data_IF_916490639728
#
_entry.id   IF_916490639728
#
_cell.length_a   1.000
_cell.length_b   1.000
_cell.length_c   1.000
_cell.angle_alpha   90.00
_cell.angle_beta   90.00
_cell.angle_gamma   90.00
#
_symmetry.space_group_name_H-M   'P 1'
#
loop_
_entity.id
_entity.type
_entity.pdbx_description
1 polymer ?
#
# COMPACT_ATOMS: atom_id res chain seq x y z
N UNK A 1 3.61 -4.92 -64.99
CA UNK A 1 3.67 -3.67 -64.56
C UNK A 1 2.33 -3.63 -63.39
N UNK A 2 2.81 -4.50 -62.07
CA UNK A 2 1.95 -4.30 -61.04
C UNK A 2 1.84 -3.07 -60.29
N UNK A 3 0.73 -2.00 -60.25
CA UNK A 3 1.12 -0.97 -59.23
C UNK A 3 0.51 -1.39 -57.74
N UNK A 4 1.38 -1.85 -56.87
CA UNK A 4 1.23 -2.66 -55.64
C UNK A 4 0.45 -1.02 -54.71
N UNK A 5 -0.35 -1.00 -54.16
CA UNK A 5 -1.51 0.08 -53.52
C UNK A 5 -0.89 -0.13 -52.28
N UNK A 6 0.43 0.53 -52.22
CA UNK A 6 1.03 0.71 -51.14
C UNK A 6 0.53 2.04 -49.65
N UNK A 7 -0.93 2.26 -50.23
CA UNK A 7 -1.47 3.38 -49.80
C UNK A 7 -2.65 3.28 -48.30
N UNK A 8 -2.40 2.48 -48.01
CA UNK A 8 -4.04 1.63 -47.09
C UNK A 8 -3.37 1.20 -45.79
N UNK A 9 -2.57 1.39 -44.69
CA UNK A 9 -2.33 1.04 -43.60
C UNK A 9 -1.60 2.70 -42.42
N UNK A 10 -2.19 3.60 -42.40
CA UNK A 10 -1.20 4.98 -41.68
C UNK A 10 -2.67 4.96 -41.06
N UNK A 11 -3.74 4.66 -40.54
CA UNK A 11 -4.73 5.07 -40.01
C UNK A 11 -4.93 4.38 -38.71
N UNK A 12 -5.11 3.08 -38.75
CA UNK A 12 -5.54 2.19 -37.40
C UNK A 12 -4.43 2.75 -36.03
N UNK A 13 -3.36 2.50 -36.43
CA UNK A 13 -2.25 2.78 -35.42
C UNK A 13 -2.39 4.11 -34.98
N UNK A 14 -3.35 5.01 -35.48
CA UNK A 14 -3.00 7.03 -34.73
C UNK A 14 -4.31 6.60 -33.83
N UNK A 15 -5.68 6.03 -34.56
CA UNK A 15 -6.83 5.81 -34.19
C UNK A 15 -6.72 4.98 -32.66
N UNK A 16 -6.35 4.04 -32.05
CA UNK A 16 -5.89 3.10 -31.32
C UNK A 16 -4.68 3.78 -30.03
N UNK A 17 -4.39 4.39 -30.51
CA UNK A 17 -3.15 5.33 -29.70
C UNK A 17 -3.88 6.04 -29.09
N UNK A 18 -4.75 7.38 -29.77
CA UNK A 18 -5.61 8.31 -29.32
C UNK A 18 -6.81 7.37 -28.19
N UNK A 19 -6.65 6.68 -28.86
CA UNK A 19 -8.05 5.79 -27.91
C UNK A 19 -7.51 5.60 -26.21
N UNK A 20 -6.96 4.40 -26.26
CA UNK A 20 -5.48 4.29 -25.15
C UNK A 20 -5.29 5.70 -24.48
N UNK A 21 -4.42 6.81 -24.74
CA UNK A 21 -4.60 8.13 -23.93
C UNK A 21 -5.51 8.37 -23.46
N UNK A 22 -6.73 8.62 -23.86
CA UNK A 22 -8.34 9.58 -23.36
C UNK A 22 -8.82 8.44 -22.22
N UNK A 23 -8.44 6.95 -22.31
CA UNK A 23 -8.59 6.30 -21.49
C UNK A 23 -8.12 5.93 -20.30
N UNK A 24 -6.45 5.69 -20.74
CA UNK A 24 -5.12 6.14 -19.07
C UNK A 24 -6.18 8.06 -18.87
N UNK A 25 -6.12 8.53 -19.75
CA UNK A 25 -5.92 10.14 -18.91
C UNK A 25 -7.53 10.08 -18.28
N UNK A 26 -8.52 9.44 -18.70
CA UNK A 26 -9.75 9.58 -17.80
C UNK A 26 -10.13 8.64 -16.40
N UNK A 27 -9.13 7.67 -17.20
CA UNK A 27 -9.07 6.62 -15.39
C UNK A 27 -7.94 7.47 -14.94
N UNK A 28 -6.89 7.73 -15.09
CA UNK A 28 -5.70 8.43 -14.47
C UNK A 28 -6.54 9.89 -13.54
N UNK A 29 -7.14 10.66 -14.25
CA UNK A 29 -8.03 11.90 -13.76
C UNK A 29 -9.09 11.54 -12.44
N UNK A 30 -9.73 10.36 -13.22
CA UNK A 30 -10.84 9.81 -11.68
C UNK A 30 -10.73 9.09 -10.99
N UNK A 31 -9.22 8.48 -10.73
CA UNK A 31 -8.61 8.17 -9.82
C UNK A 31 -7.83 8.73 -8.60
N UNK A 32 -7.26 9.97 -9.11
CA UNK A 32 -6.74 11.35 -8.56
C UNK A 32 -8.02 12.03 -8.17
N UNK A 33 -8.83 12.38 -8.81
CA UNK A 33 -10.11 13.02 -8.48
C UNK A 33 -10.44 12.14 -6.67
N UNK A 34 -10.88 10.88 -6.81
CA UNK A 34 -10.99 9.91 -5.99
C UNK A 34 -10.63 9.88 -4.85
N UNK A 35 -9.30 9.61 -5.22
CA UNK A 35 -7.94 9.64 -4.14
C UNK A 35 -8.27 11.32 -3.21
N UNK A 36 -8.10 12.42 -4.01
CA UNK A 36 -8.73 13.56 -3.07
C UNK A 36 -9.53 13.97 -2.38
N UNK A 37 -10.81 13.38 -3.42
CA UNK A 37 -12.27 13.24 -2.51
C UNK A 37 -12.51 12.32 -1.34
N UNK A 38 -11.55 11.45 -1.30
CA UNK A 38 -11.50 10.31 -0.12
C UNK A 38 -10.44 10.78 0.80
N UNK A 39 -9.58 11.04 0.47
CA UNK A 39 -7.94 11.44 0.94
C UNK A 39 -8.63 12.66 2.06
N UNK A 40 -9.55 13.19 1.57
CA UNK A 40 -9.41 14.94 2.95
C UNK A 40 -10.83 14.34 3.44
N UNK A 41 -11.96 13.80 3.47
CA UNK A 41 -12.71 12.91 4.19
C UNK A 41 -11.81 11.78 5.47
N UNK A 42 -11.48 11.17 5.06
CA UNK A 42 -11.05 9.99 5.99
C UNK A 42 -9.17 11.15 6.58
N UNK A 43 -8.93 11.95 6.16
CA UNK A 43 -7.53 12.33 6.67
C UNK A 43 -8.14 13.68 7.78
N UNK A 44 -9.78 14.21 7.48
CA UNK A 44 -10.53 14.90 8.08
C UNK A 44 -10.70 13.72 9.58
N UNK A 45 -11.22 13.02 9.06
CA UNK A 45 -11.92 11.80 9.93
C UNK A 45 -10.78 11.16 10.75
N UNK A 46 -9.89 11.11 10.48
CA UNK A 46 -8.64 10.83 11.60
C UNK A 46 -8.40 11.92 12.08
N UNK A 47 -8.44 13.31 11.64
CA UNK A 47 -7.89 14.29 12.81
C UNK A 47 -8.80 14.86 13.75
N UNK A 48 -10.80 14.81 12.76
CA UNK A 48 -11.64 14.35 14.28
C UNK A 48 -11.18 13.59 15.35
N UNK A 49 -11.37 12.80 15.04
CA UNK A 49 -11.31 10.92 15.45
C UNK A 49 -9.94 10.84 16.72
N UNK A 50 -9.04 11.79 16.28
CA UNK A 50 -7.60 12.50 16.75
C UNK A 50 -8.43 13.63 17.91
N UNK A 51 -9.08 14.39 17.56
CA UNK A 51 -9.19 15.06 18.55
C UNK A 51 -10.38 15.07 19.45
N UNK A 52 -11.23 13.70 18.90
CA UNK A 52 -12.38 12.98 19.92
C UNK A 52 -11.89 11.55 20.59
N UNK A 53 -10.72 11.35 20.54
CA UNK A 53 -10.29 10.13 21.47
C UNK A 53 -10.31 8.81 20.54
N UNK A 54 -11.14 8.49 19.16
CA UNK A 54 -11.12 6.78 18.84
C UNK A 54 -9.87 6.96 17.92
N UNK A 55 -9.29 5.72 18.40
CA UNK A 55 -8.85 5.00 17.93
C UNK A 55 -8.83 3.23 17.06
N UNK A 56 -9.40 2.95 16.18
CA UNK A 56 -9.56 1.40 16.54
C UNK A 56 -8.11 0.68 16.38
N UNK A 57 -7.76 -0.20 16.97
CA UNK A 57 -6.92 -0.90 17.27
C UNK A 57 -7.14 -2.26 16.84
N UNK A 58 -6.64 -2.89 16.11
CA UNK A 58 -7.16 -4.23 15.85
C UNK A 58 -5.65 -5.43 15.98
N UNK A 59 -5.95 -5.90 17.13
CA UNK A 59 -5.12 -7.07 17.56
C UNK A 59 -5.30 -8.09 16.73
N UNK A 60 -4.46 -8.51 15.60
CA UNK A 60 -4.80 -9.94 14.96
C UNK A 60 -4.48 -11.35 16.35
N UNK A 61 -4.78 -10.95 17.58
CA UNK A 61 -3.86 -12.01 18.56
C UNK A 61 -4.67 -12.29 19.40
N UNK A 62 -5.97 -11.97 20.06
CA UNK A 62 -7.19 -12.24 21.35
C UNK A 62 -7.03 -13.63 21.15
N UNK A 63 -7.00 -14.63 21.93
CA UNK A 63 -8.02 -15.69 21.85
C UNK A 63 -8.91 -15.42 22.90
N UNK A 64 -10.00 -15.47 22.51
CA UNK A 64 -11.42 -15.65 23.07
C UNK A 64 -11.82 -16.66 23.50
N UNK A 65 -11.16 -17.65 24.14
CA UNK A 65 -11.12 -19.39 25.23
C UNK A 65 -12.60 -18.58 25.96
N UNK A 66 -13.47 -18.80 25.94
CA UNK A 66 -14.34 -18.72 27.00
C UNK A 66 -14.64 -19.61 28.28
N UNK A 67 -13.41 -20.89 28.08
CA UNK A 67 -13.19 -22.14 28.86
C UNK A 67 -12.03 -22.09 28.96
N UNK A 68 -10.94 -21.68 30.21
CA UNK A 68 -9.46 -22.41 29.90
C UNK A 68 -9.26 -24.37 29.76
N UNK A 69 -11.21 -25.20 30.31
CA UNK A 69 -10.76 -26.13 30.44
C UNK A 69 -10.69 -27.09 29.17
N UNK A 70 -11.01 -26.57 27.92
CA UNK A 70 -11.35 -27.01 26.96
C UNK A 70 -10.12 -27.52 25.60
N UNK A 71 -9.25 -27.21 25.89
CA UNK A 71 -7.81 -27.37 25.41
C UNK A 71 -7.00 -28.79 25.47
N UNK A 72 -7.84 -29.45 25.05
CA UNK A 72 -7.18 -30.82 24.51
C UNK A 72 -6.61 -30.30 23.27
N UNK A 73 -5.31 -30.76 22.78
CA UNK A 73 -4.43 -30.33 21.99
C UNK A 73 -4.48 -30.48 20.59
N UNK A 74 -6.09 -30.63 20.03
CA UNK A 74 -6.19 -30.28 18.37
C UNK A 74 -7.22 -29.31 18.23
N UNK A 75 -7.41 -28.27 19.30
CA UNK A 75 -8.60 -27.43 18.97
C UNK A 75 -7.54 -26.22 18.47
N UNK A 76 -8.35 -26.04 16.60
CA UNK A 76 -7.78 -24.88 16.25
C UNK A 76 -8.24 -23.03 16.81
N UNK A 77 -7.18 -22.15 17.66
CA UNK A 77 -7.71 -21.02 17.68
C UNK A 77 -8.10 -20.30 16.85
N UNK A 78 -8.88 -19.70 17.17
CA UNK A 78 -9.71 -18.57 16.02
C UNK A 78 -9.31 -17.26 16.90
N UNK A 79 -8.55 -16.72 15.70
CA UNK A 79 -7.90 -15.29 16.21
C UNK A 79 -8.78 -14.13 15.94
N UNK A 80 -9.61 -13.11 17.41
CA UNK A 80 -10.28 -12.23 16.98
C UNK A 80 -9.68 -10.66 17.59
N UNK A 81 -9.73 -9.86 16.47
CA UNK A 81 -9.33 -8.53 17.04
C UNK A 81 -9.91 -8.04 18.33
N UNK A 82 -9.33 -7.20 19.40
CA UNK A 82 -10.05 -6.28 20.51
C UNK A 82 -10.02 -4.64 19.70
N UNK A 83 -10.73 -4.10 19.55
CA UNK A 83 -10.94 -2.95 19.44
C UNK A 83 -11.19 -2.19 20.75
N UNK A 84 -9.86 -1.40 20.74
CA UNK A 84 -9.54 -0.77 22.06
C UNK A 84 -10.02 0.38 22.25
N UNK A 85 -11.39 1.10 22.55
CA UNK A 85 -11.62 2.35 22.21
C UNK A 85 -11.17 3.29 23.40
N UNK A 86 -10.48 4.46 23.52
CA UNK A 86 -9.82 5.52 24.49
C UNK A 86 -10.87 6.89 24.29
N UNK A 87 -11.05 7.35 25.74
CA UNK A 87 -11.30 9.11 25.89
C UNK A 87 -10.37 9.64 25.54
N UNK A 88 -8.95 9.39 25.72
CA UNK A 88 -7.45 9.54 25.88
C UNK A 88 -6.89 10.00 24.46
N UNK A 89 -5.86 11.06 24.61
CA UNK A 89 -5.45 11.57 23.46
C UNK A 89 -4.12 10.57 23.12
N UNK A 90 -4.36 9.63 22.23
CA UNK A 90 -3.36 8.27 22.19
C UNK A 90 -2.35 9.20 21.16
N UNK A 91 -1.64 10.30 21.09
CA UNK A 91 -1.34 11.42 19.93
C UNK A 91 -0.14 10.31 19.15
N UNK A 92 1.19 9.74 19.98
CA UNK A 92 1.75 9.03 18.65
C UNK A 92 1.27 7.63 18.58
N UNK A 93 0.35 6.62 18.49
CA UNK A 93 -0.49 5.81 17.85
C UNK A 93 -1.28 6.47 16.65
N UNK A 94 -1.71 7.83 16.69
CA UNK A 94 -2.62 8.34 15.47
C UNK A 94 -1.57 9.09 14.75
N UNK A 95 -0.35 9.12 15.13
CA UNK A 95 0.48 9.95 14.48
C UNK A 95 1.18 9.27 13.17
N UNK A 96 1.09 7.66 13.20
CA UNK A 96 1.76 6.59 13.04
C UNK A 96 0.71 6.17 12.23
N UNK A 97 -0.39 6.24 12.58
CA UNK A 97 -1.46 5.69 11.54
C UNK A 97 -1.97 6.74 10.55
N UNK A 98 -1.58 8.08 10.85
CA UNK A 98 -1.76 9.40 9.69
C UNK A 98 -0.88 9.35 8.56
N UNK A 99 0.91 8.62 9.27
CA UNK A 99 1.81 8.44 8.45
C UNK A 99 1.54 7.10 7.38
N UNK A 100 0.58 5.76 7.85
CA UNK A 100 0.82 4.65 6.95
C UNK A 100 -0.61 5.64 5.68
N UNK A 101 -1.40 6.10 6.85
CA UNK A 101 -2.20 6.58 5.70
C UNK A 101 -2.10 7.48 4.01
N UNK A 102 -0.77 8.49 4.76
CA UNK A 102 -0.35 9.40 3.78
C UNK A 102 0.55 8.64 3.05
N UNK A 103 1.37 7.52 3.26
CA UNK A 103 1.77 6.88 2.17
C UNK A 103 1.07 5.90 1.47
N UNK A 104 -0.07 5.66 1.57
CA UNK A 104 -0.81 5.07 0.47
C UNK A 104 -1.34 6.00 -0.32
N UNK A 105 -1.90 6.88 0.32
CA UNK A 105 -2.19 8.52 -0.50
C UNK A 105 -0.81 8.79 -1.25
N UNK A 106 -0.07 8.87 -1.11
CA UNK A 106 1.01 9.17 -2.21
C UNK A 106 1.64 8.33 -3.03
N UNK A 107 0.91 6.93 -2.68
CA UNK A 107 1.27 5.96 -3.79
C UNK A 107 0.15 6.20 -4.73
N UNK A 108 -1.37 6.42 -4.68
CA UNK A 108 -2.43 6.21 -5.37
C UNK A 108 -1.86 7.66 -6.02
N UNK A 109 -1.44 9.17 -5.56
CA UNK A 109 -1.18 10.46 -6.49
C UNK A 109 0.01 10.04 -7.01
N UNK A 110 0.84 9.35 -6.89
CA UNK A 110 2.14 8.89 -7.97
C UNK A 110 1.61 8.09 -9.27
N UNK A 111 1.20 7.39 -8.92
CA UNK A 111 0.28 6.23 -9.99
C UNK A 111 -0.49 7.23 -11.13
N UNK A 112 -1.42 8.58 -10.52
CA UNK A 112 -2.58 8.75 -11.14
C UNK A 112 -2.18 10.13 -11.98
N UNK A 113 -0.65 10.45 -11.38
CA UNK A 113 -0.10 11.67 -11.69
C UNK A 113 0.74 11.18 -12.91
N UNK A 114 1.37 9.98 -12.66
CA UNK A 114 1.79 8.95 -13.98
C UNK A 114 1.39 8.58 -14.95
N UNK A 115 -0.03 7.89 -14.80
CA UNK A 115 -0.46 8.15 -15.86
C UNK A 115 -1.68 8.69 -16.66
N UNK A 116 -2.03 10.16 -16.19
CA UNK A 116 -2.07 11.50 -16.56
C UNK A 116 -0.73 11.89 -17.32
N UNK A 117 0.46 11.72 -16.70
CA UNK A 117 1.76 12.45 -17.89
C UNK A 117 2.15 11.42 -19.11
N UNK A 118 1.65 10.43 -19.02
CA UNK A 118 1.92 9.44 -20.04
C UNK A 118 0.97 9.61 -21.08
N UNK A 119 -0.22 9.93 -20.36
CA UNK A 119 -1.14 9.78 -21.30
C UNK A 119 -1.39 11.35 -22.51
N UNK A 120 -1.33 12.68 -21.66
CA UNK A 120 -0.32 13.63 -22.60
C UNK A 120 0.50 13.59 -22.88
N UNK A 121 1.81 12.53 -23.21
CA UNK A 121 3.19 12.53 -23.81
C UNK A 121 2.79 11.57 -24.84
N UNK A 122 1.74 10.78 -24.62
CA UNK A 122 0.89 10.08 -25.90
C UNK A 122 0.34 10.84 -27.00
N UNK A 123 -0.36 11.57 -26.32
CA UNK A 123 -1.00 12.69 -27.13
C UNK A 123 -0.47 13.77 -27.63
N UNK A 124 0.63 14.32 -27.15
CA UNK A 124 2.04 14.96 -27.89
C UNK A 124 3.04 14.07 -28.81
N UNK A 125 2.49 13.04 -28.95
CA UNK A 125 3.69 12.83 -29.52
C UNK A 125 5.00 12.78 -29.23
N UNK A 126 5.44 12.81 -28.44
CA UNK A 126 6.60 13.11 -27.55
C UNK A 126 7.90 11.95 -27.38
N UNK A 127 9.28 11.87 -27.00
CA UNK A 127 9.82 10.79 -26.37
C UNK A 127 9.06 10.19 -24.86
N UNK A 128 8.57 9.34 -24.90
CA UNK A 128 7.73 8.10 -23.84
C UNK A 128 8.59 7.86 -22.94
N UNK A 129 9.11 7.00 -23.87
CA UNK A 129 9.95 5.78 -23.06
C UNK A 129 10.63 6.21 -21.62
N UNK A 130 11.63 7.14 -21.73
CA UNK A 130 12.19 7.50 -20.42
C UNK A 130 11.74 8.23 -19.52
N UNK A 131 10.49 8.57 -20.01
CA UNK A 131 9.37 9.26 -18.60
C UNK A 131 8.59 7.97 -18.32
N UNK A 132 8.08 7.09 -18.89
CA UNK A 132 7.60 5.69 -18.35
C UNK A 132 8.05 5.04 -18.00
N UNK A 133 9.75 4.76 -17.86
CA UNK A 133 10.40 4.10 -17.67
C UNK A 133 10.52 4.73 -15.75
N UNK A 134 10.96 5.77 -15.59
CA UNK A 134 11.24 6.75 -14.27
C UNK A 134 10.20 6.80 -13.37
N UNK A 135 8.56 6.99 -14.07
CA UNK A 135 7.26 6.54 -13.57
C UNK A 135 7.22 5.24 -12.80
N UNK A 136 7.25 4.04 -13.84
CA UNK A 136 6.89 2.61 -13.56
C UNK A 136 7.83 2.28 -11.95
N UNK A 137 9.39 2.81 -12.96
CA UNK A 137 10.31 2.33 -11.40
C UNK A 137 9.96 3.08 -10.26
N UNK A 138 9.88 4.71 -10.20
CA UNK A 138 9.01 5.31 -9.22
C UNK A 138 8.20 4.81 -8.47
N UNK A 139 7.16 4.46 -8.87
CA UNK A 139 6.21 3.55 -8.43
C UNK A 139 6.11 2.28 -8.20
N UNK A 140 6.87 1.42 -8.69
CA UNK A 140 6.77 0.34 -8.00
C UNK A 140 8.09 0.30 -7.35
N UNK A 141 8.54 1.12 -6.70
CA UNK A 141 9.39 1.13 -5.38
C UNK A 141 8.73 1.93 -3.99
N UNK A 142 8.00 2.99 -4.44
CA UNK A 142 6.84 3.23 -3.73
C UNK A 142 5.92 2.33 -3.02
N UNK A 143 5.58 1.68 -3.89
CA UNK A 143 4.55 0.34 -3.42
C UNK A 143 5.64 -0.71 -2.64
N UNK A 144 6.69 -0.86 -3.02
CA UNK A 144 7.42 -2.03 -2.40
C UNK A 144 7.68 -1.11 -0.64
N UNK A 145 7.70 0.56 -0.64
CA UNK A 145 8.10 0.87 0.78
C UNK A 145 6.22 0.93 1.59
N UNK A 146 5.60 1.05 0.54
CA UNK A 146 4.31 0.83 1.00
C UNK A 146 3.95 -0.59 1.41
N UNK A 147 4.15 -1.35 1.17
CA UNK A 147 4.12 -2.85 1.70
C UNK A 147 4.78 -3.46 2.32
N UNK A 148 5.92 -2.87 2.67
CA UNK A 148 6.62 -2.94 3.82
C UNK A 148 6.65 -2.07 4.95
N UNK A 149 6.48 -0.89 5.26
CA UNK A 149 6.47 -0.06 5.64
C UNK A 149 5.32 -0.20 6.64
N UNK A 150 4.11 0.08 5.81
CA UNK A 150 2.28 0.50 6.16
C UNK A 150 2.04 -0.28 7.50
N UNK A 151 2.41 -1.95 7.11
CA UNK A 151 1.86 -2.82 8.47
C UNK A 151 3.09 -2.69 9.65
N UNK A 152 4.24 -2.16 9.35
CA UNK A 152 4.89 -2.32 10.41
C UNK A 152 4.58 -0.50 11.42
N UNK A 153 4.48 0.55 10.53
CA UNK A 153 3.75 1.61 11.17
C UNK A 153 2.48 1.38 12.00
N UNK A 154 1.37 0.66 11.76
CA UNK A 154 0.37 0.23 12.05
C UNK A 154 0.02 -0.97 13.20
N UNK A 155 1.81 -2.00 13.33
CA UNK A 155 2.09 -2.23 14.59
C UNK A 155 2.35 -1.75 15.95
N UNK A 156 3.57 -0.53 15.30
CA UNK A 156 3.97 0.32 16.31
C UNK A 156 2.71 1.16 16.72
N UNK A 157 2.08 1.49 15.88
CA UNK A 157 0.95 2.14 16.66
C UNK A 157 -0.13 1.54 17.63
N UNK A 158 -0.55 0.45 17.35
CA UNK A 158 -1.03 -0.42 18.47
C UNK A 158 -0.41 -0.53 19.81
N UNK A 159 0.92 -0.89 19.54
CA UNK A 159 2.20 -1.10 20.67
C UNK A 159 1.84 0.18 21.38
N UNK A 160 2.08 1.08 21.01
CA UNK A 160 2.36 2.45 22.01
C UNK A 160 1.17 2.61 22.05
N UNK A 161 0.36 2.43 21.66
CA UNK A 161 -1.63 2.76 22.12
C UNK A 161 -1.84 1.51 23.64
N UNK A 162 -1.41 0.64 23.27
CA UNK A 162 -1.38 -0.57 24.20
C UNK A 162 -0.83 -0.35 25.42
N UNK A 163 0.71 0.93 25.71
CA UNK A 163 1.46 1.11 26.26
C UNK A 163 0.99 2.23 27.39
N UNK A 164 0.10 3.33 26.40
CA UNK A 164 -0.23 4.35 26.79
C UNK A 164 -1.36 3.80 27.69
N UNK A 165 -2.60 2.68 27.24
CA UNK A 165 -3.56 2.54 27.93
C UNK A 165 -3.42 1.41 29.06
N UNK A 166 -2.03 1.47 29.79
CA UNK A 166 -1.77 0.87 30.76
C UNK A 166 -1.55 -1.08 30.76
N UNK A 167 -1.58 -1.26 29.41
CA UNK A 167 -1.62 -2.91 29.16
C UNK A 167 -0.44 -3.12 28.90
N UNK A 168 -0.15 -4.28 29.81
CA UNK A 168 1.24 -4.56 29.95
C UNK A 168 1.81 -5.62 28.54
N UNK A 169 2.35 -4.82 27.76
CA UNK A 169 2.79 -5.67 26.30
C UNK A 169 3.64 -6.36 25.99
N UNK A 170 4.64 -6.58 27.04
CA UNK A 170 5.99 -7.39 27.50
C UNK A 170 6.13 -7.59 29.08
N UNK A 171 5.11 -8.72 29.77
CA UNK A 171 5.62 -9.41 31.10
C UNK A 171 6.52 -10.90 30.45
N UNK A 172 8.01 -10.39 30.54
CA UNK A 172 8.82 -11.67 30.24
C UNK A 172 8.67 -12.56 31.25
N UNK A 173 8.34 -12.14 32.85
CA UNK A 173 7.61 -13.28 33.70
C UNK A 173 6.41 -13.15 34.12
N UNK A 174 5.19 -12.59 33.09
CA UNK A 174 3.79 -12.93 33.09
C UNK A 174 4.04 -14.35 32.50
N UNK A 175 3.02 -14.82 33.19
CA UNK A 175 2.25 -16.27 32.89
C UNK A 175 1.43 -16.52 31.32
N UNK A 176 1.26 -15.19 31.06
CA UNK A 176 0.22 -14.54 29.70
C UNK A 176 -0.94 -15.31 29.80
N UNK A 177 -1.55 -15.50 30.96
CA UNK A 177 -2.92 -15.60 31.52
C UNK A 177 -3.53 -14.26 31.19
N UNK A 178 -4.91 -14.40 30.97
CA UNK A 178 -6.23 -13.30 30.42
C UNK A 178 -6.83 -13.74 31.22
N UNK A 179 -7.11 -12.73 32.61
CA UNK A 179 -8.38 -13.63 33.02
C UNK A 179 -9.50 -12.86 32.65
N UNK A 180 -10.89 -13.49 32.93
CA UNK A 180 -12.15 -13.00 32.36
C UNK A 180 -12.44 -11.54 33.22
N UNK A 181 -11.93 -10.57 33.96
CA UNK A 181 -11.96 -9.43 34.79
C UNK A 181 -10.88 -8.15 34.64
N UNK A 182 -9.64 -8.47 33.78
CA UNK A 182 -8.40 -7.71 33.92
C UNK A 182 -7.36 -8.48 32.79
N UNK A 183 -7.39 -7.67 31.65
CA UNK A 183 -6.49 -8.62 30.37
C UNK A 183 -5.09 -7.55 31.30
N UNK A 184 -4.16 -7.92 32.37
CA UNK A 184 -3.28 -8.24 32.95
C UNK A 184 -2.09 -8.27 31.56
N UNK A 185 -2.52 -9.10 31.15
CA UNK A 185 -0.53 -8.70 29.94
C UNK A 185 -1.50 -9.25 28.34
N UNK A 186 -1.15 -7.84 27.16
CA UNK A 186 -1.56 -8.41 26.12
C UNK A 186 -0.48 -9.26 25.61
N UNK A 187 0.08 -10.22 25.68
CA UNK A 187 1.22 -10.79 25.32
C UNK A 187 1.45 -10.42 23.75
N UNK A 188 2.74 -9.65 23.46
CA UNK A 188 2.61 -8.75 22.44
C UNK A 188 4.04 -9.17 21.44
N UNK A 189 4.35 -10.63 21.30
CA UNK A 189 5.49 -10.98 20.46
C UNK A 189 5.52 -10.17 18.81
N UNK A 190 5.58 -8.76 19.04
CA UNK A 190 5.87 -8.38 17.90
C UNK A 190 7.10 -8.22 17.00
N UNK A 191 8.34 -8.19 18.01
CA UNK A 191 9.20 -8.30 17.43
C UNK A 191 10.26 -9.10 17.38
N UNK A 192 9.33 -10.55 16.78
CA UNK A 192 9.99 -11.49 16.52
C UNK A 192 10.71 -11.37 15.13
N UNK A 193 11.72 -11.89 14.56
CA UNK A 193 12.57 -10.96 13.25
C UNK A 193 11.65 -12.41 12.12
N UNK A 194 11.00 -13.33 12.56
CA UNK A 194 9.87 -13.84 11.26
C UNK A 194 8.97 -13.43 11.38
N UNK A 195 8.18 -12.87 13.00
CA UNK A 195 6.58 -12.18 12.56
C UNK A 195 6.38 -11.29 11.76
N UNK A 196 7.77 -9.70 11.97
CA UNK A 196 8.47 -8.77 11.31
C UNK A 196 7.92 -9.00 9.76
N UNK A 197 8.59 -10.18 9.28
CA UNK A 197 8.50 -10.45 8.10
C UNK A 197 7.53 -11.14 7.21
N UNK A 198 6.72 -11.47 8.06
CA UNK A 198 4.89 -12.04 8.25
C UNK A 198 4.18 -10.86 8.25
N UNK A 199 4.31 -10.05 8.38
CA UNK A 199 3.34 -8.59 7.96
C UNK A 199 3.72 -7.70 6.79
N UNK A 200 4.63 -8.76 6.07
CA UNK A 200 4.75 -7.78 4.52
C UNK A 200 3.64 -8.25 3.79
N UNK A 201 3.03 -6.98 3.00
CA UNK A 201 2.07 -7.63 2.02
C UNK A 201 2.59 -8.05 0.81
N UNK A 202 3.17 -9.38 0.86
CA UNK A 202 3.44 -10.08 0.14
C UNK A 202 3.16 -9.93 -1.16
N UNK A 203 1.75 -9.98 -1.48
CA UNK A 203 1.04 -9.41 -2.74
C UNK A 203 1.60 -7.78 -3.34
N UNK A 204 1.08 -7.13 -2.30
CA UNK A 204 1.60 -5.73 -2.60
C UNK A 204 3.31 -5.63 -3.34
N UNK A 205 4.18 -6.49 -2.46
CA UNK A 205 5.09 -6.14 -2.40
C UNK A 205 5.86 -6.66 -4.26
N UNK A 206 5.26 -7.97 -3.97
CA UNK A 206 5.46 -8.52 -5.26
C UNK A 206 4.83 -8.00 -7.02
N UNK A 207 3.61 -6.98 -6.59
CA UNK A 207 3.18 -5.80 -7.42
C UNK A 207 4.22 -4.97 -7.75
N UNK A 208 4.92 -3.97 -6.80
CA UNK A 208 5.49 -3.28 -6.69
C UNK A 208 7.10 -3.71 -7.09
N UNK A 209 7.49 -4.80 -7.10
CA UNK A 209 8.58 -5.35 -7.65
C UNK A 209 8.72 -5.61 -9.14
N UNK A 210 7.14 -6.13 -9.55
CA UNK A 210 6.92 -6.29 -10.56
C UNK A 210 7.06 -4.97 -12.11
N UNK A 211 6.24 -3.81 -11.51
CA UNK A 211 5.88 -2.83 -12.13
C UNK A 211 7.58 -2.13 -12.37
N UNK A 212 8.06 -2.19 -10.68
CA UNK A 212 9.61 -1.79 -10.72
C UNK A 212 10.47 -2.47 -12.26
N UNK A 213 10.22 -3.52 -11.94
CA UNK A 213 10.95 -4.45 -12.93
C UNK A 213 10.26 -4.22 -14.50
N UNK A 214 9.54 -3.67 -14.94
CA UNK A 214 8.90 -3.16 -16.25
C UNK A 214 9.28 -2.27 -16.44
N UNK A 215 9.87 -1.16 -15.66
CA UNK A 215 10.59 0.28 -15.69
C UNK A 215 11.72 0.17 -16.17
N UNK A 216 12.38 -1.13 -15.40
CA UNK A 216 13.81 -1.65 -15.61
C UNK A 216 14.33 -2.35 -17.25
N UNK A 217 13.49 -2.84 -17.34
CA UNK A 217 13.09 -3.72 -18.82
C UNK A 217 13.41 -2.68 -19.99
N UNK A 218 12.04 -2.18 -19.62
CA UNK A 218 12.09 -0.79 -20.34
C UNK A 218 13.04 -0.17 -20.98
N UNK A 219 14.28 0.66 -19.71
CA UNK A 219 15.56 1.02 -20.54
C UNK A 219 16.49 0.18 -20.76
N UNK A 220 16.44 -0.65 -20.94
CA UNK A 220 17.28 -1.71 -21.36
C UNK A 220 16.93 -1.82 -22.89
N UNK A 221 15.31 -1.87 -23.22
CA UNK A 221 14.95 -1.91 -24.58
C UNK A 221 15.29 -0.84 -25.34
N UNK A 222 15.19 0.23 -24.83
CA UNK A 222 15.40 1.73 -25.22
C UNK A 222 17.03 1.89 -25.37
N UNK A 223 18.05 1.33 -24.96
CA UNK A 223 19.06 0.92 -25.52
C UNK A 223 19.57 0.31 -26.49
N UNK A 224 18.94 -1.25 -26.33
CA UNK A 224 19.33 -1.70 -27.65
C UNK A 224 18.92 -1.04 -28.58
N UNK A 225 17.51 -0.13 -28.81
CA UNK A 225 17.34 0.19 -30.30
C UNK A 225 17.91 1.31 -30.72
N UNK A 226 18.40 2.20 -29.63
CA UNK A 226 19.70 3.15 -29.82
C UNK A 226 20.67 2.28 -30.59
N UNK A 227 21.32 1.30 -30.12
CA UNK A 227 22.36 0.50 -30.66
C UNK A 227 22.13 -0.42 -32.26
N UNK A 228 20.64 -0.60 -32.11
CA UNK A 228 20.67 -1.14 -33.91
C UNK A 228 20.54 -0.10 -34.82
N UNK A 229 19.82 1.57 -34.22
CA UNK A 229 19.60 2.84 -35.28
C UNK A 229 20.85 3.09 -35.80
N UNK A 230 21.81 2.71 -34.97
CA UNK A 230 23.03 3.03 -35.77
C UNK A 230 23.84 2.35 -36.26
N UNK A 231 23.48 0.78 -37.00
CA UNK A 231 24.29 -0.04 -37.80
C UNK A 231 23.31 -0.13 -39.51
N UNK A 232 22.39 1.20 -39.28
CA UNK A 232 22.21 0.91 -40.80
C UNK A 232 22.03 2.53 -41.26
#
# INVERSE_FOLDING_TARGET
MSIENRNAAPTAGRVGRSITAIIALAIGSLLLLGALVSAIPMMLSHFTDLWNGFADLSTARLPFEQDPNTLDGESSAAYAGVLLTSGDPLTAPRLLQSAQTALTLLVVVAGSLAAILLAIRLLRRRPFARHLRWSLLVLGLLVMVLATVGPQLEALAVDIAAEDLGYAIYQRDGDGILTSTTPDSIMQNLWDPIWVVGRFDLILLLVGGMVAMFGFLLSDGERAQRETDGLV
#
